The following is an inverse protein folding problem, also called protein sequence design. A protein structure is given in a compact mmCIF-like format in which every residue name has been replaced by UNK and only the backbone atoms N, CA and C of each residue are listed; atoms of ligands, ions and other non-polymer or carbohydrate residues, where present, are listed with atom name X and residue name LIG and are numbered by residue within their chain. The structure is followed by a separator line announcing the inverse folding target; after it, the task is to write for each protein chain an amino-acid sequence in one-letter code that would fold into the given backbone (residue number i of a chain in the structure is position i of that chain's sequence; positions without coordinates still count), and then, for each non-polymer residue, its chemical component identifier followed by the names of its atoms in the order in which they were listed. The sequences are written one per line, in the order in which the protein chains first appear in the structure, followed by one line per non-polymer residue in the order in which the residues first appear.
data_IF_918527337633
#
_entry.id   IF_918527337633
#
_cell.length_a   1.000
_cell.length_b   1.000
_cell.length_c   1.000
_cell.angle_alpha   90.00
_cell.angle_beta   90.00
_cell.angle_gamma   90.00
#
_symmetry.space_group_name_H-M   'P 1'
#
loop_
_entity.id
_entity.type
_entity.pdbx_description
1 polymer ?
#
# COMPACT_ATOMS: atom_id res chain seq x y z
N UNK A 1 -1.94 -7.16 -23.18
CA UNK A 1 -0.80 -6.45 -22.91
C UNK A 1 -1.12 -6.23 -21.27
N UNK A 2 0.26 -5.72 -20.56
CA UNK A 2 0.57 -5.23 -19.46
C UNK A 2 -0.29 -3.58 -18.86
N UNK A 3 -1.45 -3.70 -18.08
CA UNK A 3 -2.16 -2.27 -18.57
C UNK A 3 -2.86 -1.98 -16.54
N UNK A 4 -2.37 -0.71 -16.18
CA UNK A 4 -3.85 -0.29 -14.95
C UNK A 4 -5.35 -0.76 -15.34
N UNK A 5 -5.37 -1.59 -14.36
CA UNK A 5 -6.45 -1.69 -14.78
C UNK A 5 -7.86 -0.64 -13.00
N UNK A 6 -6.82 -0.50 -12.52
CA UNK A 6 -7.49 0.09 -11.26
C UNK A 6 -6.72 0.76 -10.68
N UNK A 7 -6.88 2.37 -10.45
CA UNK A 7 -5.98 2.86 -9.06
C UNK A 7 -7.51 3.38 -8.28
N UNK A 8 -6.19 2.68 -6.82
CA UNK A 8 -6.86 3.05 -5.58
C UNK A 8 -5.93 4.14 -4.66
N UNK A 9 -6.68 5.29 -4.10
CA UNK A 9 -6.13 5.83 -3.16
C UNK A 9 -6.41 5.71 -1.86
N UNK A 10 -5.57 5.90 -0.71
CA UNK A 10 -6.06 6.23 0.93
C UNK A 10 -5.93 7.16 1.23
N UNK A 11 -6.63 8.35 1.47
CA UNK A 11 -6.40 9.62 1.95
C UNK A 11 -5.86 9.29 3.61
N UNK A 12 -6.34 8.98 4.23
CA UNK A 12 -6.43 8.37 5.70
C UNK A 12 -5.52 7.71 5.87
N UNK A 13 -3.89 7.16 6.33
CA UNK A 13 -3.64 6.15 6.91
C UNK A 13 -4.75 4.86 7.99
N UNK A 14 -4.70 4.05 7.39
CA UNK A 14 -5.62 2.80 8.14
C UNK A 14 -7.12 2.71 7.66
N UNK A 15 -7.81 3.97 6.74
CA UNK A 15 -9.06 3.81 6.61
C UNK A 15 -9.14 3.35 4.89
N UNK A 16 -10.61 3.54 4.80
CA UNK A 16 -11.16 2.75 3.89
C UNK A 16 -10.60 3.81 2.13
N UNK A 17 -10.19 3.47 0.95
CA UNK A 17 -9.77 3.98 0.13
C UNK A 17 -11.06 4.25 -1.42
N UNK A 18 -10.48 5.01 -2.17
CA UNK A 18 -11.38 5.52 -2.98
C UNK A 18 -10.89 5.39 -4.67
N UNK A 19 -11.31 4.61 -5.60
CA UNK A 19 -11.39 4.28 -6.63
C UNK A 19 -11.05 5.43 -7.26
N UNK A 20 -9.68 5.82 -8.30
CA UNK A 20 -10.06 6.96 -9.16
C UNK A 20 -9.65 6.70 -11.00
N UNK A 21 -9.99 6.94 -11.82
CA UNK A 21 -9.56 6.93 -13.10
C UNK A 21 -8.43 7.46 -13.69
N UNK A 22 -7.71 8.40 -13.07
CA UNK A 22 -5.96 8.72 -12.71
C UNK A 22 -5.68 9.82 -11.56
N UNK A 23 -4.50 9.84 -11.30
CA UNK A 23 -3.90 10.85 -10.35
C UNK A 23 -2.45 10.73 -10.30
N UNK A 24 -2.38 12.42 -10.25
CA UNK A 24 -1.14 13.38 -10.07
C UNK A 24 -0.04 12.51 -8.88
N UNK A 25 1.11 12.89 -9.84
CA UNK A 25 1.96 12.62 -9.01
C UNK A 25 2.71 14.02 -8.38
N UNK A 26 2.58 13.52 -6.86
CA UNK A 26 3.50 14.85 -6.63
C UNK A 26 4.89 14.85 -6.30
N UNK A 27 5.39 15.67 -5.49
CA UNK A 27 6.83 15.90 -5.43
C UNK A 27 6.93 14.82 -3.91
N UNK A 28 8.10 14.37 -3.91
CA UNK A 28 8.58 12.81 -3.71
C UNK A 28 7.51 11.78 -3.90
N UNK A 29 7.63 11.63 -4.63
CA UNK A 29 6.81 10.49 -5.51
C UNK A 29 6.11 9.71 -5.50
N UNK A 30 4.76 10.65 -4.46
CA UNK A 30 3.72 10.05 -4.22
C UNK A 30 3.09 10.43 -4.79
N UNK A 31 1.50 9.66 -5.15
CA UNK A 31 0.56 9.56 -5.42
C UNK A 31 -0.72 11.14 -4.85
N UNK A 32 -1.21 11.89 -5.16
CA UNK A 32 -2.04 12.83 -4.80
C UNK A 32 -2.87 12.21 -3.73
N UNK A 33 -2.93 12.49 -2.60
CA UNK A 33 -4.53 12.42 -1.36
C UNK A 33 -4.03 10.54 -1.22
N UNK A 34 -2.57 9.81 -1.14
CA UNK A 34 -2.24 8.89 -0.96
C UNK A 34 -1.63 8.99 0.49
N UNK A 35 -2.27 8.63 1.32
CA UNK A 35 -1.57 8.51 3.00
C UNK A 35 -1.26 10.14 3.22
N UNK A 36 -1.96 10.75 2.55
CA UNK A 36 -1.28 12.18 3.10
C UNK A 36 -1.77 12.17 4.57
N UNK A 37 -3.07 11.80 5.28
CA UNK A 37 -2.90 12.28 6.78
C UNK A 37 -2.87 10.79 7.46
N UNK A 38 -3.24 10.56 8.19
CA UNK A 38 -2.63 9.34 9.66
C UNK A 38 -3.17 10.21 10.78
N UNK A 39 -3.83 8.91 11.82
CA UNK A 39 -4.26 9.19 13.15
C UNK A 39 -3.04 8.86 14.07
N UNK A 40 -2.96 9.51 15.34
CA UNK A 40 -2.09 9.31 16.28
C UNK A 40 -2.10 9.40 17.34
N UNK A 41 -1.91 8.31 18.40
CA UNK A 41 -2.42 8.57 19.77
C UNK A 41 -2.08 9.37 20.83
N UNK A 42 -2.15 9.77 21.84
CA UNK A 42 -1.51 10.62 22.92
C UNK A 42 0.47 10.59 23.07
N UNK A 43 0.60 9.41 22.64
CA UNK A 43 2.18 9.22 22.76
C UNK A 43 2.72 9.81 21.43
N UNK A 44 2.52 9.73 20.33
CA UNK A 44 2.62 10.18 18.94
C UNK A 44 2.89 8.73 18.39
N UNK A 45 2.23 7.40 18.99
CA UNK A 45 1.94 6.46 17.87
C UNK A 45 0.97 6.60 16.88
N UNK A 46 0.98 5.35 15.75
CA UNK A 46 -0.21 5.29 14.97
C UNK A 46 -1.28 4.64 15.16
N UNK A 47 -2.17 5.08 15.50
CA UNK A 47 -3.61 4.24 15.19
C UNK A 47 -3.65 3.51 14.20
N UNK A 48 -3.65 2.15 14.25
CA UNK A 48 -3.13 1.69 12.80
C UNK A 48 -4.12 0.11 13.36
N UNK A 49 -4.45 -0.85 12.27
CA UNK A 49 -4.42 -1.96 12.12
C UNK A 49 -3.91 -3.25 12.92
N UNK A 50 -2.74 -2.91 13.39
CA UNK A 50 -1.82 -3.85 13.97
C UNK A 50 -1.91 -3.02 15.35
N UNK A 51 -2.13 -1.79 15.87
CA UNK A 51 -1.91 -1.66 17.25
C UNK A 51 -3.54 -1.36 18.19
N UNK A 52 -4.07 -1.03 17.19
CA UNK A 52 -5.75 -0.35 17.32
C UNK A 52 -6.66 -1.33 16.51
N UNK A 53 -7.63 -2.40 17.12
CA UNK A 53 -8.32 -3.09 15.78
C UNK A 53 -9.53 -2.29 16.09
N UNK A 54 -10.04 -1.24 16.95
CA UNK A 54 -10.84 -0.68 16.10
C UNK A 54 -11.25 0.25 15.20
N UNK A 55 -9.84 0.55 14.77
CA UNK A 55 -9.55 1.60 13.46
C UNK A 55 -10.58 1.00 12.14
N UNK A 56 -10.41 -0.35 12.43
CA UNK A 56 -11.38 -1.31 11.49
C UNK A 56 -12.50 -0.92 10.91
N UNK A 57 -13.42 -0.94 12.18
CA UNK A 57 -14.40 -0.14 12.44
C UNK A 57 -15.24 0.98 11.50
N UNK A 58 -13.68 1.93 11.26
CA UNK A 58 -14.24 3.35 10.47
C UNK A 58 -14.33 3.20 9.80
N UNK A 59 -15.02 3.17 8.45
CA UNK A 59 -15.12 3.56 7.53
C UNK A 59 -15.29 4.50 7.05
N UNK A 60 -14.86 5.33 5.69
CA UNK A 60 -14.43 6.18 5.25
C UNK A 60 -14.73 6.24 3.52
N UNK A 61 -16.08 7.23 3.50
CA UNK A 61 -16.06 7.75 2.06
C UNK A 61 -15.97 8.75 1.43
N UNK A 62 -15.17 8.95 0.35
CA UNK A 62 -14.32 9.84 -0.06
C UNK A 62 -14.95 10.42 -1.30
N UNK A 63 -15.24 11.62 -1.64
CA UNK A 63 -15.44 12.59 -2.72
C UNK A 63 -14.56 13.59 -2.95
N UNK A 64 -13.47 12.85 -4.21
CA UNK A 64 -12.70 14.22 -4.57
C UNK A 64 -12.54 14.96 -5.09
N UNK A 65 -13.94 14.99 -5.85
CA UNK A 65 -14.82 16.30 -6.54
C UNK A 65 -15.26 17.06 -6.10
N UNK A 66 -16.13 16.95 -4.68
CA UNK A 66 -16.62 17.66 -3.97
C UNK A 66 -15.66 18.13 -2.69
N UNK A 67 -14.52 17.41 -2.88
CA UNK A 67 -13.26 18.11 -1.18
C UNK A 67 -13.95 17.31 0.06
N UNK A 68 -14.57 15.91 0.03
CA UNK A 68 -15.48 15.83 1.45
C UNK A 68 -14.80 14.00 1.80
N UNK A 69 -15.13 13.91 2.83
CA UNK A 69 -15.06 13.17 3.44
C UNK A 69 -15.63 12.50 4.69
N UNK A 70 -16.18 11.49 4.67
CA UNK A 70 -17.31 11.22 5.26
C UNK A 70 -16.94 9.50 6.32
N UNK A 71 -16.81 9.91 7.30
CA UNK A 71 -16.67 8.33 8.51
C UNK A 71 -17.67 8.08 9.21
N UNK A 72 -18.08 6.69 8.81
CA UNK A 72 -19.11 5.74 9.68
C UNK A 72 -18.40 4.63 10.57
N UNK A 73 -18.92 4.35 11.73
CA UNK A 73 -18.70 3.58 12.96
C UNK A 73 -19.46 2.65 12.34
N UNK A 74 -18.96 1.49 11.90
CA UNK A 74 -19.69 -0.01 11.45
C UNK A 74 -20.74 -0.46 12.07
N UNK A 75 -21.91 -1.34 11.87
CA UNK A 75 -23.00 -1.25 13.01
C UNK A 75 -23.60 -0.13 13.79
N UNK A 76 -23.16 1.12 13.44
CA UNK A 76 -23.67 2.14 14.33
C UNK A 76 -24.23 3.14 13.57
N UNK A 77 -25.01 3.99 14.08
CA UNK A 77 -25.66 5.49 12.94
C UNK A 77 -24.42 6.94 13.17
N UNK A 78 -23.24 6.40 13.93
CA UNK A 78 -22.54 7.25 14.49
C UNK A 78 -21.31 7.78 12.88
N UNK A 79 -21.73 9.34 12.00
CA UNK A 79 -21.28 9.25 11.45
C UNK A 79 -20.56 10.95 11.76
N UNK A 80 -19.75 11.20 10.89
CA UNK A 80 -19.01 12.40 10.86
C UNK A 80 -18.65 12.61 9.49
N UNK A 81 -18.61 14.35 8.72
CA UNK A 81 -18.21 14.66 7.75
C UNK A 81 -18.05 16.00 7.73
N UNK A 82 -16.86 15.88 6.82
CA UNK A 82 -16.19 17.16 6.82
C UNK A 82 -15.38 17.67 5.42
N UNK A 83 -14.55 18.77 5.17
CA UNK A 83 -13.56 18.95 3.86
C UNK A 83 -12.61 17.69 4.49
N UNK A 84 -12.00 17.19 3.06
CA UNK A 84 -10.97 16.60 3.40
C UNK A 84 -9.83 17.42 3.30
N UNK A 85 -9.55 18.26 2.76
CA UNK A 85 -8.28 18.95 2.98
C UNK A 85 -8.38 19.89 3.83
N UNK A 86 -7.70 19.50 4.58
CA UNK A 86 -7.66 20.30 5.62
C UNK A 86 -8.21 19.64 7.54
N UNK A 87 -8.28 18.27 7.37
CA UNK A 87 -8.88 17.41 8.53
C UNK A 87 -8.02 17.31 9.35
N UNK A 88 -6.48 17.31 9.69
CA UNK A 88 -5.38 17.66 10.32
C UNK A 88 -5.96 19.27 11.28
N UNK A 89 -6.84 19.49 11.06
CA UNK A 89 -6.69 21.32 11.94
C UNK A 89 -8.72 21.07 11.80
N UNK A 90 -9.26 20.02 11.92
CA UNK A 90 -10.43 20.00 12.38
C UNK A 90 -11.16 19.31 14.12
N UNK A 91 -10.89 20.06 14.79
CA UNK A 91 -11.25 19.56 16.06
C UNK A 91 -12.86 18.98 16.58
N UNK A 92 -13.55 18.91 15.76
CA UNK A 92 -14.51 18.49 15.72
C UNK A 92 -14.30 16.80 15.67
N UNK A 93 -13.68 16.58 13.87
CA UNK A 93 -13.42 15.27 13.97
C UNK A 93 -12.53 14.98 15.26
N UNK A 94 -11.31 15.26 15.33
CA UNK A 94 -10.39 14.88 16.56
C UNK A 94 -11.51 14.41 17.54
N UNK A 95 -12.69 15.39 18.22
CA UNK A 95 -13.47 15.47 19.33
C UNK A 95 -14.07 13.94 19.34
N UNK A 96 -15.05 13.69 17.81
CA UNK A 96 -15.45 12.46 17.22
C UNK A 96 -14.86 11.41 17.56
N UNK A 97 -13.50 11.26 17.31
CA UNK A 97 -12.51 9.84 16.96
C UNK A 97 -11.81 9.89 18.22
N UNK A 98 -11.88 10.65 19.42
CA UNK A 98 -11.37 10.52 20.66
C UNK A 98 -12.51 9.59 21.52
N UNK A 99 -13.64 10.15 21.29
CA UNK A 99 -15.13 9.66 21.69
C UNK A 99 -15.10 8.08 21.55
N UNK A 100 -14.88 7.85 20.54
CA UNK A 100 -14.73 6.41 19.70
C UNK A 100 -13.59 5.61 20.01
N UNK A 101 -12.40 6.19 20.18
CA UNK A 101 -11.71 5.46 20.38
C UNK A 101 -10.94 5.48 21.88
N UNK A 102 -11.81 5.98 22.87
CA UNK A 102 -11.67 6.36 24.34
C UNK A 102 -10.70 6.74 24.72
N UNK A 103 -9.59 7.33 24.09
CA UNK A 103 -8.31 7.77 24.00
C UNK A 103 -8.06 8.78 23.34
N UNK A 104 -7.23 9.45 23.71
CA UNK A 104 -6.75 11.08 22.80
C UNK A 104 -6.49 10.87 21.65
N UNK A 105 -7.37 11.20 20.64
CA UNK A 105 -6.73 11.14 18.96
C UNK A 105 -6.17 12.27 18.14
N UNK A 106 -5.55 12.67 17.60
CA UNK A 106 -4.82 13.29 16.91
C UNK A 106 -5.14 12.80 15.07
N UNK A 107 -5.36 13.95 14.57
CA UNK A 107 -5.22 14.07 12.56
C UNK A 107 -3.86 14.58 12.42
N UNK A 108 -3.48 13.86 12.14
CA UNK A 108 -1.96 14.59 11.43
C UNK A 108 -1.35 14.37 9.72
N UNK A 109 -1.48 15.90 9.05
CA UNK A 109 -0.93 15.54 7.44
C UNK A 109 0.77 15.55 7.44
N UNK A 110 1.37 14.51 6.63
CA UNK A 110 2.19 14.60 6.06
C UNK A 110 3.09 15.73 5.65
N UNK A 111 4.10 16.20 6.48
CA UNK A 111 4.77 17.84 6.22
C UNK A 111 5.33 17.42 4.55
N UNK A 112 6.26 16.78 4.14
CA UNK A 112 7.47 16.22 2.75
C UNK A 112 7.02 15.17 2.11
N UNK A 113 6.45 13.74 2.81
CA UNK A 113 6.30 12.49 2.34
C UNK A 113 5.07 11.91 2.37
N UNK A 114 4.34 10.82 2.64
CA UNK A 114 2.98 10.05 2.86
C UNK A 114 3.21 9.17 4.61
N UNK A 115 2.08 8.89 5.01
CA UNK A 115 2.50 7.84 6.07
C UNK A 115 2.08 6.93 5.34
N UNK A 116 2.69 6.44 4.73
CA UNK A 116 3.09 4.65 3.51
C UNK A 116 2.95 3.78 4.60
N UNK A 117 2.60 2.57 4.37
CA UNK A 117 2.76 1.26 4.84
C UNK A 117 4.01 0.80 4.70
N UNK A 118 4.98 1.02 4.13
CA UNK A 118 6.31 0.72 3.12
C UNK A 118 7.69 1.23 3.54
N UNK A 119 7.48 2.24 4.61
CA UNK A 119 8.39 2.96 5.26
C UNK A 119 9.51 2.14 6.17
N UNK A 120 8.51 1.02 7.09
CA UNK A 120 9.17 0.19 7.40
C UNK A 120 10.14 -0.46 6.79
N UNK A 121 9.61 -0.85 5.62
CA UNK A 121 10.59 -2.23 5.09
C UNK A 121 11.69 -1.15 4.37
N UNK A 122 11.46 -0.09 3.38
CA UNK A 122 12.66 0.97 2.68
C UNK A 122 13.33 1.50 4.26
N UNK A 123 13.20 1.56 5.40
CA UNK A 123 14.43 2.36 6.19
C UNK A 123 15.46 1.69 6.25
N UNK A 124 15.84 0.54 6.13
CA UNK A 124 17.14 0.47 6.05
C UNK A 124 18.17 0.42 4.51
N UNK A 125 16.94 1.02 3.50
CA UNK A 125 18.07 0.88 2.17
C UNK A 125 17.78 2.54 2.04
N UNK A 126 17.88 3.87 3.01
CA UNK A 126 17.78 5.27 2.73
C UNK A 126 16.46 5.28 1.52
N UNK A 127 16.07 4.73 1.20
CA UNK A 127 14.61 5.24 0.56
C UNK A 127 13.47 6.26 0.52
N UNK A 128 13.93 7.65 1.16
CA UNK A 128 12.96 8.26 1.54
C UNK A 128 11.63 8.71 0.74
N UNK A 129 11.39 8.30 -0.19
CA UNK A 129 10.21 8.41 -0.98
C UNK A 129 9.99 7.15 -1.48
N UNK A 130 8.64 6.75 -0.84
CA UNK A 130 8.30 5.72 -1.41
C UNK A 130 7.22 5.77 -2.99
N UNK A 131 7.07 5.26 -3.74
CA UNK A 131 6.08 5.14 -4.94
C UNK A 131 4.88 4.21 -4.72
N UNK A 132 4.00 4.47 -5.69
CA UNK A 132 2.55 3.43 -5.16
C UNK A 132 2.87 2.18 -5.32
N UNK A 133 2.35 1.11 -4.59
CA UNK A 133 2.62 -0.22 -4.57
C UNK A 133 1.52 -0.89 -5.49
N UNK A 134 2.11 -2.04 -6.53
CA UNK A 134 1.93 -2.46 -7.62
C UNK A 134 1.32 -4.19 -7.17
N UNK A 135 0.13 -4.64 -8.24
CA UNK A 135 -0.48 -6.65 -7.79
C UNK A 135 -0.74 -6.47 -9.19
N UNK A 136 -0.93 -7.98 -9.73
CA UNK A 136 -1.54 -8.33 -10.67
C UNK A 136 -2.78 -8.72 -10.43
N UNK A 137 -3.85 -8.14 -11.28
CA UNK A 137 -5.46 -8.67 -11.10
C UNK A 137 -5.58 -10.11 -10.95
N UNK A 138 -4.61 -11.23 -11.53
CA UNK A 138 -4.49 -12.52 -11.67
C UNK A 138 -3.60 -12.91 -10.32
N UNK A 139 -2.57 -12.08 -9.84
CA UNK A 139 -2.54 -12.69 -8.76
C UNK A 139 -3.29 -12.36 -7.39
N UNK A 140 -4.16 -11.48 -7.47
CA UNK A 140 -5.31 -11.35 -6.63
C UNK A 140 -6.37 -12.40 -6.79
N UNK A 141 -7.10 -12.72 -8.06
CA UNK A 141 -7.93 -14.15 -8.30
C UNK A 141 -6.80 -15.35 -7.57
N UNK A 142 -5.76 -15.43 -7.84
CA UNK A 142 -5.02 -16.49 -7.33
C UNK A 142 -4.65 -16.55 -5.97
N UNK A 143 -4.26 -15.66 -5.82
CA UNK A 143 -4.36 -15.64 -4.13
C UNK A 143 -5.93 -15.53 -3.27
N UNK A 144 -7.13 -15.21 -3.88
CA UNK A 144 -8.61 -15.18 -2.99
C UNK A 144 -8.99 -16.84 -3.28
N UNK A 145 -8.47 -17.56 -4.51
CA UNK A 145 -9.01 -18.89 -4.65
C UNK A 145 -7.91 -19.64 -3.48
N UNK A 146 -7.15 -19.05 -2.97
CA UNK A 146 -6.80 -19.86 -1.38
C UNK A 146 -7.84 -20.01 -0.47
N UNK A 147 -8.70 -19.57 -0.02
CA UNK A 147 -9.67 -18.95 0.52
C UNK A 147 -10.90 -19.30 0.27
N UNK A 148 -11.77 -20.16 1.16
CA UNK A 148 -13.46 -20.45 0.34
C UNK A 148 -14.42 -19.11 0.48
N UNK A 149 -13.71 -18.18 1.14
CA UNK A 149 -15.07 -16.72 1.66
C UNK A 149 -14.18 -15.56 1.33
N UNK A 150 -12.91 -15.34 0.39
CA UNK A 150 -12.38 -14.58 -0.12
C UNK A 150 -12.36 -14.18 -1.73
N UNK A 151 -12.81 -13.42 -2.14
CA UNK A 151 -12.85 -12.49 -3.85
C UNK A 151 -11.65 -11.81 -3.62
N UNK A 152 -11.33 -11.50 -4.84
CA UNK A 152 -9.87 -10.87 -5.46
C UNK A 152 -10.53 -9.26 -5.22
N UNK A 153 -11.20 -8.78 -4.97
CA UNK A 153 -11.58 -7.44 -4.59
C UNK A 153 -11.23 -7.23 -2.49
N UNK A 154 -11.66 -8.58 -2.08
CA UNK A 154 -11.51 -8.71 -0.66
C UNK A 154 -10.11 -8.89 -0.74
N UNK A 155 -9.01 -9.11 -1.26
CA UNK A 155 -7.64 -9.24 -1.08
C UNK A 155 -7.19 -8.21 -1.75
N UNK A 156 -7.78 -7.80 -2.06
CA UNK A 156 -7.16 -5.87 -2.74
C UNK A 156 -7.32 -4.78 -1.61
N UNK A 157 -8.73 -5.26 -0.79
CA UNK A 157 -9.01 -4.15 0.23
C UNK A 157 -8.16 -4.62 1.24
N UNK A 158 -7.75 -6.00 1.55
CA UNK A 158 -6.52 -6.29 2.68
C UNK A 158 -5.03 -6.18 2.70
N UNK A 159 -4.28 -6.39 1.26
CA UNK A 159 -3.38 -5.50 0.27
C UNK A 159 -3.27 -4.15 1.01
N UNK A 160 -3.89 -3.20 0.33
CA UNK A 160 -4.08 -2.03 0.77
C UNK A 160 -3.31 -1.31 -0.46
N UNK A 161 -2.86 -1.88 -1.72
CA UNK A 161 -2.47 -1.72 -2.52
C UNK A 161 -2.76 -0.51 -3.64
N UNK A 162 -2.33 0.44 -4.34
CA UNK A 162 -2.56 1.29 -4.84
C UNK A 162 -3.10 1.29 -6.23
N UNK A 163 -2.29 0.16 -7.25
CA UNK A 163 -2.36 0.48 -8.54
C UNK A 163 -2.57 -1.53 -9.01
N UNK A 164 -3.78 -1.69 -9.43
CA UNK A 164 -3.73 -3.15 -10.01
C UNK A 164 -3.28 -3.05 -11.53
N UNK A 165 -2.45 -4.51 -11.47
CA UNK A 165 -2.38 -4.49 -13.38
C UNK A 165 -3.56 -5.57 -13.99
N UNK A 166 -3.86 -5.25 -14.89
CA UNK A 166 -4.62 -6.57 -15.90
C UNK A 166 -3.58 -6.93 -17.09
N UNK A 167 -4.16 -8.29 -17.37
CA UNK A 167 -3.22 -8.58 -18.94
C UNK A 167 -2.38 -9.17 -18.17
N UNK A 168 -1.83 -9.41 -17.23
CA UNK A 168 -0.34 -10.31 -17.15
C UNK A 168 -1.44 -11.71 -16.16
N UNK A 169 -0.25 -12.48 -16.07
CA UNK A 169 -0.09 -14.00 -15.40
C UNK A 169 0.21 -13.48 -13.79
N UNK A 170 -0.46 -14.64 -12.99
CA UNK A 170 -0.40 -14.52 -11.90
C UNK A 170 1.26 -14.32 -10.74
N UNK A 171 1.63 -13.35 -10.19
CA UNK A 171 2.95 -12.92 -10.05
C UNK A 171 3.55 -12.14 -10.33
N UNK A 172 2.72 -12.54 -11.71
CA UNK A 172 3.96 -11.60 -13.01
C UNK A 172 4.37 -9.89 -12.28
N UNK A 173 4.05 -9.63 -11.65
CA UNK A 173 4.40 -8.16 -10.38
C UNK A 173 5.51 -8.41 -9.30
N UNK A 174 6.35 -9.80 -10.08
CA UNK A 174 7.73 -9.97 -8.90
C UNK A 174 8.67 -10.08 -10.33
N UNK A 175 8.26 -9.85 -11.65
CA UNK A 175 9.30 -9.32 -12.37
C UNK A 175 10.05 -7.52 -12.24
N UNK A 176 8.92 -6.96 -11.45
CA UNK A 176 9.24 -5.73 -11.19
C UNK A 176 10.18 -5.46 -10.36
N UNK A 177 10.75 -6.25 -9.31
CA UNK A 177 11.88 -5.69 -8.68
C UNK A 177 13.52 -6.12 -8.78
N UNK A 178 14.45 -6.40 -8.73
CA UNK A 178 15.60 -7.27 -9.08
C UNK A 178 16.08 -8.44 -7.77
N UNK A 179 16.90 -8.65 -7.59
CA UNK A 179 17.30 -10.30 -6.78
C UNK A 179 18.30 -9.19 -6.19
N UNK A 180 19.18 -8.57 -6.11
CA UNK A 180 19.94 -7.93 -4.98
C UNK A 180 20.00 -7.38 -3.93
N UNK A 181 20.39 -8.34 -2.70
CA UNK A 181 20.52 -7.63 -1.19
C UNK A 181 20.85 -6.49 -1.38
N UNK A 182 19.63 -5.54 -0.65
CA UNK A 182 20.04 -4.41 -0.53
C UNK A 182 20.98 -3.94 0.92
N UNK A 183 21.77 -3.51 1.05
CA UNK A 183 22.24 -2.78 2.25
C UNK A 183 22.39 -1.63 2.63
N UNK A 184 22.60 -1.59 4.25
CA UNK A 184 22.75 0.32 4.91
C UNK A 184 23.76 0.90 3.84
N UNK A 185 24.68 0.13 3.29
CA UNK A 185 26.18 0.83 2.40
C UNK A 185 25.99 1.05 0.79
N UNK A 186 24.78 -0.03 0.34
CA UNK A 186 24.38 -0.40 -0.79
C UNK A 186 23.43 -0.60 -0.98
N UNK A 187 22.38 0.02 -1.49
CA UNK A 187 20.49 0.17 -1.58
C UNK A 187 20.67 -0.97 -2.71
N UNK A 188 21.53 -1.51 -3.65
CA UNK A 188 21.56 -2.58 -4.80
C UNK A 188 21.05 -1.92 -6.30
N UNK A 189 19.98 -3.20 -6.44
CA UNK A 189 19.91 -2.44 -8.05
C UNK A 189 18.04 -2.48 -7.68
N UNK A 190 17.44 -2.30 -8.92
CA UNK A 190 15.82 -2.33 -9.05
C UNK A 190 15.50 -2.66 -10.21
N UNK A 191 14.17 -2.31 -10.53
CA UNK A 191 13.41 -2.59 -11.75
C UNK A 191 13.18 -1.18 -12.55
N UNK A 192 13.82 -0.41 -13.42
CA UNK A 192 13.39 0.05 -14.23
C UNK A 192 12.07 -0.04 -15.14
N UNK A 193 10.89 0.37 -15.28
CA UNK A 193 9.94 0.23 -15.68
C UNK A 193 8.62 1.38 -15.86
N UNK A 194 8.02 1.51 -17.00
CA UNK A 194 7.14 2.78 -16.87
C UNK A 194 5.90 2.17 -17.11
N UNK A 195 5.03 3.20 -16.17
CA UNK A 195 3.93 3.04 -16.75
C UNK A 195 2.91 4.24 -17.10
N UNK A 196 2.54 4.39 -18.07
CA UNK A 196 2.55 5.18 -19.20
C UNK A 196 3.81 6.17 -19.41
N UNK A 197 4.11 7.36 -19.27
CA UNK A 197 4.64 7.99 -19.55
C UNK A 197 5.79 8.67 -18.08
N UNK A 198 5.44 7.50 -17.23
CA UNK A 198 5.94 7.81 -15.94
C UNK A 198 7.05 6.75 -15.05
N UNK A 199 8.13 7.07 -15.27
CA UNK A 199 9.16 5.87 -14.58
C UNK A 199 8.85 5.58 -13.30
N UNK A 200 8.77 4.52 -13.06
CA UNK A 200 9.30 3.49 -11.88
C UNK A 200 10.38 2.89 -11.47
N UNK A 201 10.97 3.21 -10.44
CA UNK A 201 11.70 1.99 -9.88
C UNK A 201 11.31 0.48 -9.09
N UNK A 202 10.90 0.07 -9.33
CA UNK A 202 10.93 -1.21 -8.18
C UNK A 202 11.86 -1.69 -7.29
N UNK A 203 11.44 -1.81 -6.36
CA UNK A 203 12.37 -2.09 -4.91
C UNK A 203 12.53 -3.42 -4.50
N UNK A 204 11.44 -4.12 -4.24
CA UNK A 204 11.49 -5.25 -3.10
C UNK A 204 10.09 -5.50 -3.12
N UNK A 205 9.43 -6.92 -2.95
CA UNK A 205 8.63 -7.77 -2.95
C UNK A 205 8.33 -7.31 -1.55
N UNK A 206 6.83 -6.42 -1.00
CA UNK A 206 6.60 -5.80 0.19
C UNK A 206 6.55 -6.72 1.27
N UNK A 207 7.01 -7.56 2.36
CA UNK A 207 6.42 -7.88 3.37
C UNK A 207 4.98 -7.63 4.38
N UNK A 208 4.31 -8.72 4.09
CA UNK A 208 3.22 -8.68 5.01
C UNK A 208 3.09 -8.53 6.42
N UNK A 209 2.56 -7.75 7.01
CA UNK A 209 2.03 -7.80 8.54
C UNK A 209 0.18 -8.85 8.82
N UNK A 210 0.43 -8.64 9.96
CA UNK A 210 -1.31 -9.43 10.50
C UNK A 210 -1.93 -8.59 9.66
N UNK A 211 -2.30 -7.55 9.47
CA UNK A 211 -3.52 -6.32 8.79
C UNK A 211 -4.14 -7.31 7.50
N UNK A 212 -3.46 -7.53 6.28
CA UNK A 212 -4.22 -8.51 5.71
C UNK A 212 -4.91 -10.20 6.10
N UNK A 213 -4.86 -10.60 7.10
CA UNK A 213 -5.47 -11.64 7.85
C UNK A 213 -6.69 -10.79 8.57
N UNK A 214 -6.89 -9.42 8.71
CA UNK A 214 -8.01 -9.13 9.29
C UNK A 214 -9.37 -8.34 8.32
N UNK A 215 -10.45 -9.02 8.43
CA UNK A 215 -11.55 -7.93 8.04
C UNK A 215 -11.38 -6.55 7.84
N UNK A 216 -11.25 -6.18 6.64
CA UNK A 216 -11.56 -4.93 6.08
C UNK A 216 -12.38 -3.62 6.77
N UNK A 217 -13.58 -4.49 6.84
CA UNK A 217 -14.78 -3.56 7.04
C UNK A 217 -14.93 -3.85 9.15
N UNK A 218 -14.91 -5.04 9.47
CA UNK A 218 -15.46 -5.68 10.94
C UNK A 218 -13.55 -5.56 11.84
N UNK A 219 -12.71 -5.71 10.84
CA UNK A 219 -11.55 -6.12 11.66
C UNK A 219 -11.46 -7.81 12.37
N UNK A 220 -12.28 -8.52 12.14
CA UNK A 220 -12.53 -9.75 12.33
C UNK A 220 -11.27 -10.66 12.17
N UNK A 221 -10.64 -10.82 12.82
CA UNK A 221 -9.52 -11.90 12.23
C UNK A 221 -9.60 -13.61 11.83
N UNK A 222 -9.37 -13.68 10.53
CA UNK A 222 -9.51 -14.68 10.02
C UNK A 222 -8.31 -16.08 10.14
N UNK A 223 -8.77 -17.27 10.91
CA UNK A 223 -7.80 -18.13 11.41
C UNK A 223 -7.16 -18.58 10.24
N UNK A 224 -5.89 -18.74 11.04
CA UNK A 224 -4.80 -19.63 9.63
C UNK A 224 -4.72 -18.70 7.89
N UNK A 225 -5.14 -17.33 8.18
CA UNK A 225 -4.71 -16.47 6.93
C UNK A 225 -2.97 -16.82 6.38
N UNK A 226 -2.20 -16.14 7.43
CA UNK A 226 -1.07 -16.01 7.32
C UNK A 226 -0.38 -17.39 6.62
N UNK A 227 -0.58 -18.66 7.68
CA UNK A 227 -0.13 -20.21 7.35
C UNK A 227 -0.09 -20.48 5.91
N UNK A 228 -1.70 -20.52 5.63
CA UNK A 228 -2.45 -20.41 4.30
C UNK A 228 -1.93 -19.91 3.27
N UNK A 229 -1.66 -18.56 3.67
CA UNK A 229 -0.74 -17.51 2.78
C UNK A 229 0.42 -18.19 2.22
N UNK A 230 0.98 -18.51 3.30
CA UNK A 230 2.83 -18.70 3.17
C UNK A 230 2.38 -20.05 2.70
N UNK A 231 2.14 -20.92 3.06
CA UNK A 231 1.87 -22.75 2.37
C UNK A 231 1.86 -22.45 0.43
N UNK A 232 0.71 -21.87 0.09
CA UNK A 232 0.65 -21.30 -1.06
C UNK A 232 1.85 -20.90 -1.99
N UNK A 233 1.79 -19.57 -1.42
CA UNK A 233 2.74 -18.80 -1.78
C UNK A 233 4.14 -19.45 -2.14
N UNK A 234 4.44 -20.14 -1.25
CA UNK A 234 5.67 -20.96 -1.43
C UNK A 234 5.62 -22.48 -2.79
N UNK A 235 4.61 -22.98 -2.62
CA UNK A 235 3.91 -23.76 -3.22
C UNK A 235 4.05 -23.43 -5.00
N UNK A 236 3.76 -22.49 -5.09
CA UNK A 236 3.44 -21.23 -6.40
C UNK A 236 4.22 -20.17 -6.57
N UNK A 237 5.48 -20.45 -6.06
CA UNK A 237 6.25 -19.55 -6.35
C UNK A 237 7.32 -19.49 -7.85
N UNK A 238 7.12 -18.33 -8.50
CA UNK A 238 7.10 -18.53 -9.72
C UNK A 238 8.71 -18.75 -10.22
N UNK A 239 9.13 -19.57 -11.16
CA UNK A 239 10.50 -19.76 -11.66
C UNK A 239 11.38 -18.57 -11.95
N UNK A 240 10.60 -17.73 -11.99
CA UNK A 240 11.20 -15.84 -13.23
C UNK A 240 11.79 -15.20 -11.41
N UNK A 241 11.15 -15.48 -10.19
CA UNK A 241 11.22 -14.98 -9.21
C UNK A 241 12.34 -15.66 -8.23
N UNK A 242 13.25 -14.84 -7.37
CA UNK A 242 14.26 -15.82 -6.70
C UNK A 242 13.70 -15.45 -5.03
N UNK A 243 13.42 -16.45 -4.58
CA UNK A 243 12.79 -16.67 -2.93
C UNK A 243 14.12 -16.25 -2.42
N UNK A 244 15.40 -16.28 -2.48
CA UNK A 244 16.58 -15.59 -1.43
C UNK A 244 16.26 -14.16 -1.44
N UNK A 245 15.76 -13.50 -2.00
CA UNK A 245 15.59 -11.72 -2.09
C UNK A 245 14.08 -11.60 -1.45
N UNK A 246 13.32 -12.28 -0.84
CA UNK A 246 12.51 -12.23 0.12
C UNK A 246 12.91 -11.55 1.72
N UNK A 247 12.85 -10.84 1.69
CA UNK A 247 13.38 -10.41 3.23
C UNK A 247 15.01 -9.81 3.31
N UNK A 248 15.30 -10.01 2.38
CA UNK A 248 17.14 -9.17 2.38
C UNK A 248 16.97 -7.84 2.47
N UNK A 249 16.04 -6.83 2.29
CA UNK A 249 15.97 -5.56 2.78
C UNK A 249 15.72 -5.30 4.09
N UNK A 250 15.59 -6.43 5.02
CA UNK A 250 14.97 -5.96 6.25
C UNK A 250 15.88 -6.99 7.23
N UNK A 251 16.18 -6.72 8.24
CA UNK A 251 17.30 -7.47 9.39
C UNK A 251 16.04 -8.78 10.21
N UNK A 252 14.91 -9.25 9.41
CA UNK A 252 14.37 -10.60 9.67
C UNK A 252 15.59 -11.87 9.00
N UNK A 253 15.70 -12.66 9.82
CA UNK A 253 16.74 -13.76 10.17
C UNK A 253 15.96 -14.89 9.05
N UNK A 254 14.62 -14.79 8.95
CA UNK A 254 13.86 -15.58 7.94
C UNK A 254 13.17 -15.40 7.14
N UNK A 255 13.50 -15.51 5.68
CA UNK A 255 13.54 -15.17 4.34
C UNK A 255 12.44 -16.63 3.94
N UNK A 256 12.50 -17.26 5.12
CA UNK A 256 11.69 -18.77 4.53
C UNK A 256 10.12 -18.22 4.94
N UNK A 257 9.78 -17.43 5.13
CA UNK A 257 8.52 -17.64 5.47
C UNK A 257 7.66 -16.78 4.27
N UNK A 258 7.82 -17.04 2.98
CA UNK A 258 6.96 -16.22 1.55
C UNK A 258 5.72 -15.61 1.86
N UNK A 259 5.92 -14.60 2.98
CA UNK A 259 4.42 -13.75 3.17
C UNK A 259 4.77 -12.53 2.80
N UNK A 260 4.79 -12.16 1.72
CA UNK A 260 5.09 -11.10 0.45
C UNK A 260 4.45 -11.17 -0.75
N UNK A 261 3.56 -10.04 -0.79
CA UNK A 261 3.02 -9.88 -1.86
C UNK A 261 3.37 -8.08 -2.12
N UNK A 262 3.07 -8.36 -3.42
CA UNK A 262 3.00 -6.69 -4.57
C UNK A 262 4.42 -6.41 -4.10
N UNK A 263 4.40 -4.98 -5.60
CA UNK A 263 6.01 -4.34 -5.26
C UNK A 263 5.81 -2.98 -4.60
N UNK A 264 7.20 -3.07 -4.04
CA UNK A 264 7.38 -1.78 -3.20
C UNK A 264 8.23 -0.27 -4.52
N UNK A 265 7.55 0.47 -5.14
CA UNK A 265 8.21 1.37 -5.70
C UNK A 265 8.47 2.39 -5.43
N UNK A 266 9.55 3.17 -6.18
CA UNK A 266 10.04 4.42 -5.65
C UNK A 266 9.64 5.65 -7.67
N UNK A 267 9.27 6.70 -6.98
CA UNK A 267 8.77 7.55 -8.27
C UNK A 267 10.33 8.69 -8.16
N UNK A 268 10.72 8.87 -9.07
CA UNK A 268 12.00 9.46 -8.79
C UNK A 268 11.23 11.31 -9.23
N UNK A 269 12.03 12.41 -8.45
CA UNK A 269 11.67 13.55 -8.19
C UNK A 269 10.90 14.29 -9.29
N UNK A 270 11.48 14.39 -10.63
CA UNK A 270 11.39 14.19 -12.14
C UNK A 270 10.17 13.87 -12.50
N UNK A 271 9.35 13.03 -11.70
CA UNK A 271 8.00 12.82 -12.55
C UNK A 271 6.96 13.86 -11.82
N UNK A 272 7.24 14.25 -11.08
CA UNK A 272 6.49 15.19 -10.06
C UNK A 272 5.55 16.06 -11.45
N UNK A 273 4.39 16.04 -11.04
CA UNK A 273 3.39 17.05 -12.30
C UNK A 273 2.90 15.63 -13.63
N UNK A 274 3.66 14.93 -14.11
CA UNK A 274 3.01 13.84 -14.53
C UNK A 274 1.68 12.99 -13.78
N UNK A 275 1.25 12.29 -14.63
CA UNK A 275 -0.54 11.46 -14.02
C UNK A 275 -0.10 9.68 -14.18
N UNK A 276 -0.54 9.30 -13.56
CA UNK A 276 -1.08 7.76 -13.85
C UNK A 276 -2.27 7.90 -14.21
N UNK A 277 -2.75 7.21 -15.10
CA UNK A 277 -4.78 6.42 -15.65
C UNK A 277 -4.51 4.96 -15.33
N UNK A 278 -5.53 4.91 -15.76
CA UNK A 278 -6.67 3.41 -16.08
C UNK A 278 -6.33 3.73 -17.48
N UNK A 279 -5.93 2.26 -17.67
CA UNK A 279 -5.29 1.81 -19.03
C UNK A 279 -4.12 2.03 -19.75
N UNK A 280 -3.00 2.98 -19.01
CA UNK A 280 -1.49 2.84 -18.80
C UNK A 280 -1.04 1.85 -19.14
N UNK A 281 0.19 1.28 -20.29
CA UNK A 281 0.55 0.27 -20.53
C UNK A 281 1.90 0.32 -19.78
N UNK A 282 2.39 -0.77 -19.16
CA UNK A 282 3.11 -1.28 -18.48
C UNK A 282 4.62 -1.90 -19.20
N UNK A 283 5.53 -1.19 -19.25
CA UNK A 283 6.72 -1.46 -20.11
C UNK A 283 8.03 -1.71 -19.16
N UNK A 284 8.65 -2.91 -18.99
CA UNK A 284 10.22 -3.12 -18.23
C UNK A 284 10.86 -2.87 -19.27
N UNK A 285 11.93 -2.09 -18.33
CA UNK A 285 13.04 -1.65 -19.10
C UNK A 285 14.29 -2.61 -18.43
N UNK A 286 14.06 -2.95 -17.48
CA UNK A 286 15.38 -3.41 -16.91
C UNK A 286 16.01 -3.24 -15.52
N UNK A 287 17.28 -3.95 -15.10
CA UNK A 287 17.97 -3.64 -13.88
C UNK A 287 18.87 -2.44 -13.79
N UNK A 288 18.54 -1.77 -12.78
CA UNK A 288 19.31 -0.73 -12.60
C UNK A 288 19.97 -0.24 -11.27
N UNK A 289 21.04 0.13 -10.79
CA UNK A 289 21.89 0.64 -9.82
C UNK A 289 20.59 2.05 -8.84
N UNK A 290 20.16 1.65 -7.35
CA UNK A 290 18.74 2.27 -6.87
C UNK A 290 19.85 3.75 -6.50
N UNK A 291 20.99 3.26 -6.57
CA UNK A 291 21.87 4.62 -6.02
C UNK A 291 21.53 6.03 -6.78
N UNK A 292 21.87 5.69 -8.44
CA UNK A 292 21.72 6.22 -9.84
C UNK A 292 20.31 7.44 -9.96
N UNK A 293 19.22 6.12 -9.22
CA UNK A 293 17.66 7.06 -9.46
C UNK A 293 18.06 8.50 -8.80
N UNK A 294 18.52 9.36 -9.25
CA UNK A 294 17.61 10.70 -9.12
C UNK A 294 16.16 10.85 -9.63
#
# INVERSE_FOLDING_TARGET
MAAVSRIRLYPVKSLSGVDVDSVPIRDSGRLQYDREYALFDEDGTYVNGRQNKLVHQINTTVDLAANSIDFAIHDTDRTFACDLDGIDSNPELEAWLTDFFDEPITVEQAAQTNFTDSAGGIAPIRITATGPTLVGEETMAEVASWYDDLDADGIFRRLRTNIAIDGVEPFWEDKLYSNTPATRRDPGTGVEFTVGDVTHYGVMCKPRCVVPSRDPETGEQKLNFTKRFMEQRKERFPDWADAETLGTNMDRENADDYYYLTVVTRLPSREAGKEIAVGDEITIEGEVPLLETH
#
